data_IF_799324167572
#
_entry.id   IF_799324167572
#
_cell.length_a   1.000
_cell.length_b   1.000
_cell.length_c   1.000
_cell.angle_alpha   90.00
_cell.angle_beta   90.00
_cell.angle_gamma   90.00
#
_symmetry.space_group_name_H-M   'P 1'
#
loop_
_entity.id
_entity.type
_entity.pdbx_description
1 polymer ?
#
# COMPACT_ATOMS: atom_id res chain seq x y z
N UNK A 1 26.45 32.75 -31.43
CA UNK A 1 27.41 32.06 -32.56
C UNK A 1 27.70 30.21 -31.85
N UNK A 2 27.15 29.58 -32.81
CA UNK A 2 27.33 28.17 -32.87
C UNK A 2 27.61 27.22 -31.58
N UNK A 3 27.14 26.26 -31.50
CA UNK A 3 26.12 25.46 -32.49
C UNK A 3 25.79 24.06 -32.24
N UNK A 4 24.65 23.77 -32.63
CA UNK A 4 23.85 22.25 -32.60
C UNK A 4 24.53 21.06 -33.09
N UNK A 5 24.50 20.34 -32.20
CA UNK A 5 24.72 18.56 -33.16
C UNK A 5 23.41 17.98 -32.68
N UNK A 6 22.73 17.60 -33.51
CA UNK A 6 21.65 16.40 -33.47
C UNK A 6 21.89 15.20 -34.34
N UNK A 7 22.13 14.52 -33.85
CA UNK A 7 22.24 13.07 -34.30
C UNK A 7 20.89 12.06 -33.53
N UNK A 8 20.22 12.01 -34.97
CA UNK A 8 19.20 11.09 -34.99
C UNK A 8 19.81 9.97 -35.57
N UNK A 9 19.17 8.96 -35.12
CA UNK A 9 18.98 6.92 -35.23
C UNK A 9 17.94 7.35 -35.49
N UNK A 10 17.43 6.77 -36.78
CA UNK A 10 15.46 6.45 -37.51
C UNK A 10 15.64 4.64 -37.78
N UNK A 11 14.16 4.49 -37.39
CA UNK A 11 13.53 3.17 -38.28
C UNK A 11 14.36 1.98 -37.66
N UNK A 12 13.71 0.68 -37.60
CA UNK A 12 11.81 0.39 -38.20
C UNK A 12 12.08 -0.70 -37.74
N UNK A 13 10.58 -0.84 -37.56
CA UNK A 13 10.00 -2.56 -37.16
C UNK A 13 8.87 -2.35 -36.65
N UNK A 14 7.92 -1.68 -37.76
CA UNK A 14 6.17 -2.18 -37.98
C UNK A 14 6.22 -3.73 -38.48
N UNK A 15 5.45 -4.57 -37.92
CA UNK A 15 4.30 -5.38 -37.66
C UNK A 15 3.11 -5.60 -37.54
N UNK A 16 2.37 -4.95 -38.39
CA UNK A 16 1.08 -5.26 -38.36
C UNK A 16 0.60 -6.00 -38.80
N UNK A 17 0.02 -7.33 -37.81
CA UNK A 17 -0.74 -8.52 -38.57
C UNK A 17 -1.66 -7.70 -37.75
N UNK A 18 -2.89 -7.44 -38.74
CA UNK A 18 -4.12 -7.41 -39.17
C UNK A 18 -4.06 -8.45 -39.36
N UNK A 19 -5.29 -9.52 -39.27
CA UNK A 19 -5.84 -10.44 -39.75
C UNK A 19 -7.75 -9.58 -39.96
N UNK A 20 -8.19 -9.49 -41.06
CA UNK A 20 -9.37 -8.83 -41.58
C UNK A 20 -9.96 -9.95 -42.00
N UNK A 21 -11.43 -10.04 -41.89
CA UNK A 21 -12.45 -10.78 -42.61
C UNK A 21 -12.66 -12.03 -42.46
N UNK A 22 -13.88 -12.80 -42.34
CA UNK A 22 -14.84 -13.01 -43.33
C UNK A 22 -15.88 -14.12 -42.46
N UNK A 23 -17.07 -14.09 -42.58
CA UNK A 23 -17.94 -14.92 -42.34
C UNK A 23 -18.25 -16.23 -43.53
N UNK A 24 -18.33 -17.16 -43.46
CA UNK A 24 -18.61 -18.21 -44.34
C UNK A 24 -18.88 -19.50 -43.89
N UNK A 25 -20.11 -20.40 -43.04
CA UNK A 25 -20.81 -21.31 -42.91
C UNK A 25 -20.72 -22.46 -43.88
N UNK A 26 -20.31 -23.69 -43.15
CA UNK A 26 -20.71 -25.09 -43.17
C UNK A 26 -20.14 -25.58 -42.47
N UNK A 27 -20.43 -27.29 -42.20
CA UNK A 27 -19.81 -28.21 -41.23
C UNK A 27 -19.33 -29.15 -42.14
N UNK A 28 -18.49 -30.27 -41.28
CA UNK A 28 -18.72 -31.43 -41.03
C UNK A 28 -17.44 -32.08 -40.19
N UNK A 29 -17.69 -32.70 -39.50
CA UNK A 29 -16.70 -33.32 -38.18
C UNK A 29 -15.37 -34.78 -38.08
N UNK A 30 -14.72 -34.23 -37.54
CA UNK A 30 -14.46 -34.87 -36.31
C UNK A 30 -13.26 -34.87 -35.78
N UNK A 31 -13.18 -34.93 -34.75
CA UNK A 31 -12.06 -35.45 -33.23
C UNK A 31 -11.02 -33.83 -32.44
N UNK A 32 -11.71 -33.58 -31.38
CA UNK A 32 -11.30 -33.81 -30.82
C UNK A 32 -10.19 -32.46 -29.99
N UNK A 33 -10.60 -31.48 -29.47
CA UNK A 33 -10.73 -31.12 -28.35
C UNK A 33 -10.88 -29.66 -28.05
N UNK A 34 -12.24 -29.56 -27.31
CA UNK A 34 -12.64 -27.97 -26.14
C UNK A 34 -12.25 -26.90 -26.47
N UNK A 35 -13.27 -26.14 -27.14
CA UNK A 35 -13.48 -25.08 -27.31
C UNK A 35 -14.06 -24.33 -26.43
N UNK A 36 -15.00 -22.69 -25.87
CA UNK A 36 -14.12 -22.04 -25.94
C UNK A 36 -15.05 -20.90 -24.49
N UNK A 37 -14.72 -20.63 -23.77
CA UNK A 37 -14.52 -19.16 -23.46
C UNK A 37 -14.51 -17.72 -23.26
N UNK A 38 -15.17 -17.04 -24.26
CA UNK A 38 -15.14 -15.47 -24.12
C UNK A 38 -15.62 -15.52 -22.61
N UNK A 39 -14.67 -14.28 -22.00
CA UNK A 39 -15.29 -13.94 -20.95
C UNK A 39 -14.06 -12.50 -21.01
N UNK A 40 -14.68 -11.06 -21.56
CA UNK A 40 -15.72 -10.65 -20.76
C UNK A 40 -15.05 -10.75 -18.93
N UNK A 41 -13.84 -10.36 -18.25
CA UNK A 41 -13.89 -9.32 -16.97
C UNK A 41 -14.94 -8.27 -17.22
N UNK A 42 -16.39 -8.16 -17.44
CA UNK A 42 -17.04 -8.16 -16.31
C UNK A 42 -17.08 -7.28 -15.93
N UNK A 43 -18.09 -6.23 -15.72
CA UNK A 43 -18.62 -4.87 -15.22
C UNK A 43 -19.07 -5.94 -13.96
N UNK A 44 -18.08 -6.21 -13.26
CA UNK A 44 -17.98 -5.96 -11.54
C UNK A 44 -17.10 -4.95 -11.11
N UNK A 45 -16.68 -3.60 -11.91
CA UNK A 45 -16.53 -2.84 -11.08
C UNK A 45 -17.72 -2.48 -10.56
N UNK A 46 -18.50 -3.08 -9.57
CA UNK A 46 -19.09 -2.71 -8.21
C UNK A 46 -18.70 -1.97 -7.03
N UNK A 47 -17.79 -0.31 -7.45
CA UNK A 47 -17.25 0.61 -6.64
C UNK A 47 -15.84 0.06 -5.79
N UNK A 48 -14.97 -0.42 -6.38
CA UNK A 48 -13.77 -0.99 -5.09
C UNK A 48 -13.49 1.04 -5.38
N UNK A 49 -13.52 1.62 -3.91
CA UNK A 49 -12.83 2.60 -3.62
C UNK A 49 -11.40 2.28 -4.46
N UNK A 50 -10.64 3.36 -5.75
CA UNK A 50 -9.55 3.56 -5.57
C UNK A 50 -8.73 3.04 -4.76
N UNK A 51 -8.26 2.32 -4.11
CA UNK A 51 -7.92 1.90 -2.94
C UNK A 51 -5.80 2.91 -2.37
N UNK A 52 -5.63 3.18 -3.69
CA UNK A 52 -4.32 4.01 -3.80
C UNK A 52 -4.85 5.51 -3.41
N UNK A 53 -6.02 5.94 -3.76
CA UNK A 53 -6.88 7.20 -3.69
C UNK A 53 -7.41 7.58 -2.15
N UNK A 54 -7.61 6.51 -1.86
CA UNK A 54 -8.24 5.66 -0.38
C UNK A 54 -7.11 6.26 0.46
N UNK A 55 -5.97 6.13 0.52
CA UNK A 55 -4.93 5.24 1.29
C UNK A 55 -4.22 6.96 1.06
N UNK A 56 -3.92 7.66 0.11
CA UNK A 56 -3.57 9.01 -0.22
C UNK A 56 -3.75 9.93 0.22
N UNK A 57 -5.80 10.60 0.45
CA UNK A 57 -6.09 11.04 1.13
C UNK A 57 -6.21 10.98 2.56
N UNK A 58 -5.69 9.27 3.47
CA UNK A 58 -5.90 9.40 4.53
C UNK A 58 -4.34 9.97 5.28
N UNK A 59 -3.40 9.28 4.26
CA UNK A 59 -1.84 9.93 4.38
C UNK A 59 -1.75 11.32 4.42
N UNK A 60 -2.42 12.27 3.55
CA UNK A 60 -2.43 13.66 3.23
C UNK A 60 -2.95 14.51 4.10
N UNK A 61 -4.28 13.50 4.89
CA UNK A 61 -4.48 14.04 6.27
C UNK A 61 -3.88 13.81 7.26
N UNK A 62 -3.24 12.40 7.75
CA UNK A 62 -2.18 12.54 9.02
C UNK A 62 -1.64 13.64 8.64
N UNK A 63 -0.66 13.55 7.69
CA UNK A 63 0.38 14.49 7.43
C UNK A 63 0.40 15.59 7.60
N UNK A 64 -0.47 16.62 7.44
CA UNK A 64 -0.96 17.79 7.98
C UNK A 64 -1.39 18.06 9.36
N UNK A 65 -0.81 17.44 9.87
CA UNK A 65 -0.62 17.49 11.87
C UNK A 65 0.20 16.83 11.95
N UNK A 66 1.37 16.90 11.20
CA UNK A 66 2.67 16.47 11.67
C UNK A 66 3.41 17.71 11.96
N UNK A 67 4.64 17.84 12.67
CA UNK A 67 5.13 16.78 13.51
C UNK A 67 4.12 16.77 14.55
N UNK A 68 3.65 15.52 14.91
CA UNK A 68 2.53 15.04 16.40
C UNK A 68 3.17 14.76 17.67
N UNK A 69 3.32 15.26 18.92
CA UNK A 69 3.79 14.75 20.10
C UNK A 69 2.58 13.62 20.38
N UNK A 70 2.44 12.53 20.51
CA UNK A 70 1.57 11.52 21.31
C UNK A 70 1.60 10.93 22.20
N UNK A 71 3.04 11.40 23.54
CA UNK A 71 3.14 10.76 24.56
C UNK A 71 3.94 12.03 24.89
N UNK A 72 4.65 11.52 26.51
CA UNK A 72 5.77 12.60 27.24
C UNK A 72 7.02 12.21 25.89
N UNK A 73 7.00 11.24 25.33
CA UNK A 73 8.47 11.40 25.14
C UNK A 73 8.53 10.80 23.52
N UNK A 74 7.48 10.52 22.82
CA UNK A 74 7.35 10.20 21.42
C UNK A 74 6.57 11.30 20.66
N UNK A 75 7.10 11.56 19.37
CA UNK A 75 7.09 12.31 18.11
C UNK A 75 6.61 11.86 16.90
N UNK A 76 5.50 11.64 16.49
CA UNK A 76 5.55 11.25 14.83
C UNK A 76 5.87 12.29 14.33
N UNK A 77 6.87 12.13 13.24
CA UNK A 77 7.40 13.44 12.38
C UNK A 77 7.46 12.69 11.00
N UNK A 78 7.13 11.75 10.36
CA UNK A 78 6.93 11.14 9.49
C UNK A 78 5.68 10.04 9.26
N UNK A 79 5.02 10.31 8.22
CA UNK A 79 4.03 9.19 7.79
C UNK A 79 4.05 8.98 6.39
N UNK A 80 4.61 7.45 5.62
CA UNK A 80 4.15 7.06 3.87
C UNK A 80 3.73 5.86 3.99
N UNK A 81 3.24 5.77 3.09
CA UNK A 81 2.92 4.45 1.81
C UNK A 81 3.98 3.59 1.90
N UNK A 82 3.56 2.26 1.74
CA UNK A 82 4.64 1.35 0.95
C UNK A 82 4.15 0.06 1.07
N UNK A 83 3.59 -0.35 -0.39
CA UNK A 83 2.44 -0.85 -0.79
C UNK A 83 1.48 -0.68 -0.39
N UNK A 84 0.42 -2.01 0.26
CA UNK A 84 -0.56 -1.44 0.69
C UNK A 84 -0.63 -1.14 2.13
N UNK A 85 0.76 -0.95 3.12
CA UNK A 85 1.01 -0.74 4.10
C UNK A 85 1.53 0.64 4.67
N UNK A 86 0.60 1.33 5.99
CA UNK A 86 0.95 2.47 6.06
C UNK A 86 2.16 2.60 7.47
N UNK A 87 3.21 3.00 6.81
CA UNK A 87 4.20 3.77 7.95
C UNK A 87 4.63 4.74 8.44
N UNK A 88 4.87 4.67 9.84
CA UNK A 88 4.90 5.49 10.37
C UNK A 88 6.47 5.80 11.23
N UNK A 89 7.45 7.31 11.29
CA UNK A 89 7.83 7.36 12.13
C UNK A 89 8.39 8.18 13.17
N UNK A 90 8.28 7.36 14.04
CA UNK A 90 8.44 8.32 15.89
C UNK A 90 9.86 8.45 15.74
N UNK A 91 9.74 9.57 16.56
CA UNK A 91 11.72 10.29 17.40
C UNK A 91 11.12 9.91 18.77
N UNK A 92 11.78 9.37 19.39
CA UNK A 92 11.61 9.53 21.03
C UNK A 92 12.56 10.47 21.42
N UNK A 93 12.96 10.82 22.35
CA UNK A 93 13.47 11.99 23.41
C UNK A 93 13.75 11.58 24.75
N UNK A 94 14.19 10.09 24.43
CA UNK A 94 15.15 9.34 25.54
C UNK A 94 16.32 8.82 25.09
N UNK A 95 16.91 8.42 26.25
CA UNK A 95 18.73 8.32 25.96
C UNK A 95 18.46 6.78 25.90
N UNK A 96 19.13 5.98 25.47
CA UNK A 96 18.63 4.24 24.56
C UNK A 96 19.48 3.76 26.11
N UNK A 97 20.11 3.90 26.97
CA UNK A 97 20.74 3.55 28.13
C UNK A 97 19.42 3.71 29.36
N UNK A 98 18.63 4.56 28.78
CA UNK A 98 16.82 4.71 30.25
C UNK A 98 16.48 3.76 30.16
N UNK A 99 16.32 3.44 28.48
CA UNK A 99 15.01 2.56 28.48
C UNK A 99 15.24 1.00 28.01
N UNK A 100 14.61 0.26 28.78
CA UNK A 100 13.78 -1.00 28.42
C UNK A 100 13.82 -1.09 27.03
N UNK A 101 14.32 -1.46 26.06
CA UNK A 101 13.94 -1.43 24.67
C UNK A 101 12.50 -2.88 24.77
N UNK A 102 12.99 -4.34 25.12
CA UNK A 102 11.82 -4.78 24.90
C UNK A 102 10.55 -4.91 25.65
N UNK A 103 11.28 -4.50 27.24
CA UNK A 103 9.95 -4.12 27.85
C UNK A 103 8.92 -2.64 27.20
N UNK A 104 9.33 -1.97 26.75
CA UNK A 104 8.99 -0.44 25.78
C UNK A 104 8.24 -0.82 24.60
N UNK A 105 8.86 -1.86 23.72
CA UNK A 105 8.00 -2.55 22.78
C UNK A 105 6.80 -3.62 23.11
N UNK A 106 6.75 -4.43 24.16
CA UNK A 106 6.01 -4.93 24.66
C UNK A 106 4.65 -4.28 24.76
N UNK A 107 4.98 -2.94 25.82
CA UNK A 107 3.95 -2.16 26.36
C UNK A 107 3.29 -1.51 25.67
N UNK A 108 4.15 -0.59 24.41
CA UNK A 108 3.96 0.26 22.95
C UNK A 108 2.57 -0.83 22.34
N UNK A 109 3.34 -1.92 21.73
CA UNK A 109 2.82 -2.94 21.35
C UNK A 109 1.37 -3.40 21.55
N UNK A 110 1.23 -3.76 23.19
CA UNK A 110 -0.29 -4.48 23.81
C UNK A 110 -1.16 -2.88 23.06
N UNK A 111 -0.88 -1.64 23.68
CA UNK A 111 -1.34 -0.61 23.54
C UNK A 111 -1.99 0.00 22.38
N UNK A 112 -0.99 0.11 20.97
CA UNK A 112 -1.37 0.22 19.51
C UNK A 112 -2.41 -0.93 19.40
N UNK A 113 -2.02 -2.24 19.51
CA UNK A 113 -2.75 -3.55 19.24
C UNK A 113 -4.46 -2.98 20.31
N UNK A 114 -4.42 -2.77 20.91
CA UNK A 114 -5.94 -2.47 21.50
C UNK A 114 -6.65 -1.30 20.76
N UNK A 115 -5.72 -0.31 20.81
CA UNK A 115 -5.97 0.95 19.82
C UNK A 115 -6.88 0.48 18.15
N UNK A 116 -5.95 -0.67 17.84
CA UNK A 116 -5.59 -0.75 16.55
C UNK A 116 -6.76 -1.59 16.03
N UNK A 117 -7.31 -2.67 17.34
CA UNK A 117 -8.62 -3.79 17.43
C UNK A 117 -10.04 -3.17 17.74
N UNK A 118 -10.02 -1.83 18.04
CA UNK A 118 -11.15 -1.12 18.54
C UNK A 118 -12.01 -1.85 17.41
N UNK A 119 -13.27 -2.41 18.19
CA UNK A 119 -14.52 -2.46 17.00
C UNK A 119 -15.77 -1.60 17.23
N UNK A 120 -16.30 -1.43 16.04
CA UNK A 120 -17.24 -0.68 16.26
C UNK A 120 -16.83 0.94 15.68
N UNK A 121 -15.86 0.81 15.19
CA UNK A 121 -15.76 2.43 14.58
C UNK A 121 -15.10 2.66 13.27
N UNK A 122 -15.90 2.58 12.61
CA UNK A 122 -16.10 2.94 11.32
C UNK A 122 -14.82 3.57 10.65
N UNK A 123 -14.50 4.99 11.22
CA UNK A 123 -12.84 5.19 10.64
C UNK A 123 -11.84 4.09 10.94
N UNK A 124 -11.79 3.86 12.09
CA UNK A 124 -10.98 2.21 12.03
C UNK A 124 -11.22 1.26 10.96
N UNK A 125 -12.30 1.54 10.98
CA UNK A 125 -12.63 -0.16 10.33
C UNK A 125 -12.28 0.10 8.69
N UNK A 126 -12.71 1.60 7.98
CA UNK A 126 -12.40 2.13 6.45
C UNK A 126 -10.73 2.72 6.32
N UNK A 127 -9.86 2.64 7.75
CA UNK A 127 -8.40 2.60 7.82
C UNK A 127 -7.84 1.44 7.81
N UNK A 128 -8.38 0.57 8.10
CA UNK A 128 -7.96 -1.03 8.00
C UNK A 128 -8.56 -1.70 6.63
N UNK A 129 -9.28 -0.99 6.19
CA UNK A 129 -9.87 -1.31 4.42
C UNK A 129 -8.66 -0.77 3.69
N UNK A 130 -8.66 0.24 3.59
CA UNK A 130 -7.61 1.34 3.20
C UNK A 130 -6.07 0.62 3.00
N UNK A 131 -5.46 -0.07 4.33
CA UNK A 131 -4.01 -0.71 4.22
C UNK A 131 -4.76 -2.13 4.87
N UNK A 132 -4.53 -2.81 3.55
CA UNK A 132 -4.65 -4.40 4.47
C UNK A 132 -3.54 -4.64 5.05
N UNK A 133 -2.47 -4.38 4.34
CA UNK A 133 -1.54 -4.80 4.45
C UNK A 133 -1.14 -4.37 5.93
N UNK A 134 -1.49 -3.25 6.50
CA UNK A 134 -1.40 -3.08 8.00
C UNK A 134 -0.63 -1.81 8.16
N UNK A 135 -0.62 -1.63 9.67
CA UNK A 135 0.36 -0.28 10.22
C UNK A 135 1.70 -1.06 10.20
N UNK A 136 2.82 -0.15 9.92
CA UNK A 136 4.09 -0.39 10.68
C UNK A 136 4.13 0.69 11.79
N UNK A 137 4.70 0.91 13.24
CA UNK A 137 5.46 1.50 13.80
C UNK A 137 6.96 1.54 13.99
N UNK A 138 7.46 2.73 13.55
CA UNK A 138 8.84 2.70 13.23
C UNK A 138 9.63 3.19 14.74
N UNK A 139 10.26 3.09 15.85
CA UNK A 139 10.56 3.96 17.09
C UNK A 139 11.84 4.41 16.81
N UNK A 140 12.42 5.29 16.88
CA UNK A 140 13.82 5.55 16.18
C UNK A 140 14.25 6.57 17.92
N UNK A 141 15.83 6.66 18.20
CA UNK A 141 16.74 7.39 18.84
C UNK A 141 17.82 7.72 18.21
N UNK A 142 17.10 9.14 17.47
CA UNK A 142 18.14 9.83 16.77
C UNK A 142 17.81 9.39 15.43
N UNK A 143 18.95 9.16 14.93
CA UNK A 143 18.62 8.25 13.28
C UNK A 143 18.63 6.48 13.43
N UNK A 144 18.81 6.20 14.71
CA UNK A 144 18.63 4.68 14.39
C UNK A 144 17.37 3.89 14.98
N UNK A 145 16.55 3.23 14.06
CA UNK A 145 15.94 2.72 14.69
C UNK A 145 16.15 1.53 15.67
N UNK A 146 15.33 1.95 16.86
CA UNK A 146 15.11 1.19 18.20
C UNK A 146 14.44 0.10 18.33
N UNK A 147 13.10 -0.25 17.91
CA UNK A 147 12.31 -1.06 17.55
C UNK A 147 11.06 -0.82 16.69
N UNK A 148 10.29 -1.78 16.10
CA UNK A 148 9.14 -1.91 15.27
C UNK A 148 8.45 -2.85 15.36
N UNK A 149 6.80 -1.97 15.47
CA UNK A 149 5.77 -2.88 15.86
C UNK A 149 4.80 -2.76 14.41
N UNK A 150 4.73 -4.03 14.23
CA UNK A 150 4.03 -4.07 12.62
C UNK A 150 2.66 -4.53 13.28
N UNK A 151 1.34 -4.12 13.00
CA UNK A 151 -0.02 -4.22 13.58
C UNK A 151 -0.60 -4.74 11.52
N UNK A 152 -1.44 -5.54 11.96
CA UNK A 152 -2.28 -6.07 10.31
C UNK A 152 -3.64 -6.56 11.28
N UNK A 153 -4.65 -6.50 10.01
CA UNK A 153 -6.17 -6.71 10.50
C UNK A 153 -6.52 -8.11 11.06
N UNK A 154 -5.34 -8.73 10.62
CA UNK A 154 -5.64 -10.51 11.11
C UNK A 154 -4.88 -10.61 12.84
N UNK A 155 -4.38 -9.51 13.31
CA UNK A 155 -4.01 -9.85 14.60
C UNK A 155 -5.38 -9.09 15.81
N UNK A 156 -6.31 -9.00 14.96
CA UNK A 156 -7.76 -8.69 15.93
C UNK A 156 -8.48 -9.62 16.07
N UNK A 157 -8.31 -10.88 15.72
CA UNK A 157 -9.17 -12.48 15.74
C UNK A 157 -8.86 -12.71 16.90
N UNK A 158 -9.34 -12.01 17.82
CA UNK A 158 -8.99 -12.72 19.06
C UNK A 158 -11.00 -13.02 19.56
#
# INVERSE_FOLDING_TARGET
MKGLKISAFVLIGVALFGCDNSKGKTETESSTSSTPATQASDATAASRPDLSKTQDLIINEAKSQLPKKVDATSTVVDIHKEGDAIIYKYVMDVAKDEMDVDVSKQMTGDALKQLYCLKNNDSLDLFKAAFPAGAVHNYYIGDEIVFSIPLKPADCND
#
